data_IF_850989100888
#
_entry.id   IF_850989100888
#
_cell.length_a   1.000
_cell.length_b   1.000
_cell.length_c   1.000
_cell.angle_alpha   90.00
_cell.angle_beta   90.00
_cell.angle_gamma   90.00
#
_symmetry.space_group_name_H-M   'P 1'
#
loop_
_entity.id
_entity.type
_entity.pdbx_description
1 polymer ?
#
# COMPACT_ATOMS: atom_id res chain seq x y z
N UNK A 1 35.26 -48.05 14.45
CA UNK A 1 35.47 -47.06 14.02
C UNK A 1 34.90 -46.82 15.25
N UNK A 2 35.87 -46.54 16.15
CA UNK A 2 35.59 -46.08 18.31
C UNK A 2 35.84 -44.61 17.81
N UNK A 3 34.83 -43.70 18.32
CA UNK A 3 34.98 -42.35 18.86
C UNK A 3 35.58 -42.33 20.14
N UNK A 4 37.03 -41.72 20.08
CA UNK A 4 37.71 -41.40 20.89
C UNK A 4 37.12 -40.13 22.06
N UNK A 5 36.72 -40.75 23.36
CA UNK A 5 35.84 -39.74 23.60
C UNK A 5 37.09 -38.45 24.69
N UNK A 6 37.54 -38.00 23.97
CA UNK A 6 38.29 -36.92 24.60
C UNK A 6 37.41 -35.85 25.75
N UNK A 7 37.95 -36.21 26.79
CA UNK A 7 37.16 -35.78 28.24
C UNK A 7 38.26 -33.84 27.73
N UNK A 8 37.52 -33.03 27.81
CA UNK A 8 38.19 -31.81 27.74
C UNK A 8 38.94 -31.69 29.06
N UNK A 9 40.46 -31.71 29.27
CA UNK A 9 40.99 -31.15 30.69
C UNK A 9 40.63 -29.82 30.99
N UNK A 10 39.78 -28.82 30.51
CA UNK A 10 39.90 -27.19 30.04
C UNK A 10 38.04 -27.11 31.71
N UNK A 11 37.40 -28.47 32.09
CA UNK A 11 35.97 -27.86 32.90
C UNK A 11 36.65 -28.06 34.59
N UNK A 12 37.69 -27.17 34.77
CA UNK A 12 38.09 -26.59 35.89
C UNK A 12 36.72 -25.22 35.68
N UNK A 13 36.28 -25.72 37.26
CA UNK A 13 35.44 -24.21 37.56
C UNK A 13 36.02 -23.53 37.51
N UNK A 14 35.01 -22.21 36.66
CA UNK A 14 35.92 -20.89 36.91
C UNK A 14 35.56 -20.33 38.25
N UNK A 15 36.80 -19.96 39.29
CA UNK A 15 36.77 -19.43 40.29
C UNK A 15 35.95 -18.49 40.17
N UNK A 16 35.76 -17.51 39.22
CA UNK A 16 35.65 -16.12 39.05
C UNK A 16 33.31 -15.89 38.66
N UNK A 17 33.23 -17.08 38.52
CA UNK A 17 31.77 -17.12 38.35
C UNK A 17 30.78 -16.60 39.52
N UNK A 18 31.49 -15.91 40.52
CA UNK A 18 30.48 -15.18 41.36
C UNK A 18 30.59 -13.59 41.68
N UNK A 19 31.64 -12.94 40.47
CA UNK A 19 32.20 -11.62 40.45
C UNK A 19 31.30 -10.98 39.46
N UNK A 20 29.81 -10.49 40.51
CA UNK A 20 29.32 -9.31 39.70
C UNK A 20 29.62 -8.25 39.37
N UNK A 21 30.16 -7.96 37.85
CA UNK A 21 30.43 -6.73 37.01
C UNK A 21 29.37 -5.97 37.61
N UNK A 22 29.42 -4.22 38.79
CA UNK A 22 28.87 -3.57 38.33
C UNK A 22 28.53 -2.51 36.97
N UNK A 23 29.59 -2.93 36.19
CA UNK A 23 28.99 -2.42 35.17
C UNK A 23 28.03 -3.19 34.08
N UNK A 24 28.04 -4.56 34.75
CA UNK A 24 27.07 -5.50 33.43
C UNK A 24 25.85 -4.62 33.37
N UNK A 25 25.66 -4.25 31.83
CA UNK A 25 24.78 -3.56 31.15
C UNK A 25 23.66 -4.68 31.62
N UNK A 26 22.33 -3.99 32.52
CA UNK A 26 21.12 -4.97 32.91
C UNK A 26 21.09 -5.96 31.15
N UNK A 27 20.84 -7.03 31.38
CA UNK A 27 19.52 -8.08 30.59
C UNK A 27 18.47 -7.36 30.69
N UNK A 28 18.61 -6.35 29.45
CA UNK A 28 17.51 -6.01 28.56
C UNK A 28 16.57 -7.16 28.17
N UNK A 29 15.14 -7.67 28.96
CA UNK A 29 14.79 -8.98 28.21
C UNK A 29 14.75 -8.30 26.14
N UNK A 30 15.99 -8.82 25.25
CA UNK A 30 15.86 -8.46 24.00
C UNK A 30 14.67 -9.32 23.56
N UNK A 31 13.72 -8.14 23.40
CA UNK A 31 12.75 -8.54 22.82
C UNK A 31 12.65 -8.72 21.28
N UNK A 32 12.84 -9.71 21.01
CA UNK A 32 13.52 -10.09 19.24
C UNK A 32 11.93 -9.93 18.54
N UNK A 33 11.69 -8.38 17.79
CA UNK A 33 10.63 -8.55 17.16
C UNK A 33 10.07 -9.46 16.71
N UNK A 34 8.80 -10.01 16.86
CA UNK A 34 8.23 -11.31 16.39
C UNK A 34 8.33 -11.27 14.84
N UNK A 35 8.95 -12.29 14.03
CA UNK A 35 9.43 -12.22 12.60
C UNK A 35 8.03 -11.68 11.65
N UNK A 36 8.34 -10.46 11.25
CA UNK A 36 7.36 -9.73 10.79
C UNK A 36 6.62 -10.68 9.54
N UNK A 37 5.78 -11.20 9.40
CA UNK A 37 5.05 -12.10 8.63
C UNK A 37 5.15 -11.81 7.08
N UNK A 38 5.64 -12.49 6.26
CA UNK A 38 6.25 -12.07 4.88
C UNK A 38 5.01 -11.83 4.10
N UNK A 39 4.89 -11.71 2.85
CA UNK A 39 3.41 -11.18 1.96
C UNK A 39 3.02 -12.80 1.59
N UNK A 40 1.76 -12.85 1.80
CA UNK A 40 1.13 -13.79 1.53
C UNK A 40 0.00 -13.63 0.77
N UNK A 41 -0.97 -14.94 0.02
CA UNK A 41 -2.21 -15.21 -0.75
C UNK A 41 -3.27 -15.41 0.04
N UNK A 42 -4.24 -14.47 -0.11
CA UNK A 42 -5.57 -14.99 0.63
C UNK A 42 -6.50 -14.39 -0.31
N UNK A 43 -6.80 -15.82 -1.06
CA UNK A 43 -8.38 -15.76 -2.23
C UNK A 43 -7.55 -14.82 -3.22
N UNK A 44 -7.77 -13.74 -3.79
CA UNK A 44 -7.43 -12.69 -4.93
C UNK A 44 -7.13 -11.55 -4.58
N UNK A 45 -6.15 -11.82 -3.14
CA UNK A 45 -5.55 -10.56 -2.53
C UNK A 45 -4.30 -10.73 -2.27
N UNK A 46 -3.24 -10.18 -2.57
CA UNK A 46 -2.05 -9.89 -1.87
C UNK A 46 -1.98 -9.35 -0.55
N UNK A 47 -1.60 -10.17 0.54
CA UNK A 47 -1.75 -9.56 1.87
C UNK A 47 -0.57 -9.42 2.21
N UNK A 48 0.02 -8.24 3.07
CA UNK A 48 1.69 -7.69 3.26
C UNK A 48 1.48 -6.95 4.25
N UNK A 49 2.07 -7.02 5.09
CA UNK A 49 1.87 -5.87 6.64
C UNK A 49 2.17 -4.52 6.22
N UNK A 50 1.94 -3.75 6.76
CA UNK A 50 1.61 -2.02 6.93
C UNK A 50 2.97 -1.67 6.79
N UNK A 51 3.34 -1.03 6.39
CA UNK A 51 4.78 -0.44 6.03
C UNK A 51 5.35 -1.31 4.50
N UNK A 52 5.11 -2.31 3.90
CA UNK A 52 5.58 -3.25 3.58
C UNK A 52 6.17 -2.26 2.30
N UNK A 53 7.45 -3.01 1.87
CA UNK A 53 8.21 -2.64 0.73
C UNK A 53 8.43 -4.03 -0.26
N UNK A 54 8.01 -3.95 -1.39
CA UNK A 54 7.61 -5.02 -2.59
C UNK A 54 9.17 -5.47 -2.65
N UNK A 55 9.50 -6.85 -2.80
CA UNK A 55 10.24 -7.03 -4.01
C UNK A 55 10.78 -6.05 -5.16
N UNK A 56 11.91 -5.72 -5.30
CA UNK A 56 12.10 -5.15 -7.22
C UNK A 56 11.36 -5.69 -8.37
N UNK A 57 10.23 -6.00 -8.12
CA UNK A 57 9.33 -6.58 -9.29
C UNK A 57 7.96 -5.21 -9.13
N UNK A 58 7.54 -5.14 -10.63
CA UNK A 58 6.84 -4.61 -10.86
C UNK A 58 5.42 -5.00 -10.65
N UNK A 59 4.52 -4.03 -9.51
CA UNK A 59 3.59 -4.97 -9.22
C UNK A 59 2.61 -5.08 -10.11
N UNK A 60 2.48 -4.43 -11.08
CA UNK A 60 1.47 -4.20 -12.65
C UNK A 60 1.68 -5.53 -13.48
N UNK A 61 3.04 -5.37 -13.48
CA UNK A 61 3.30 -6.50 -14.91
C UNK A 61 4.38 -7.36 -14.57
N UNK A 62 4.97 -7.67 -13.39
CA UNK A 62 5.62 -8.92 -12.71
C UNK A 62 7.11 -8.92 -13.30
N UNK A 63 7.35 -7.18 -14.26
CA UNK A 63 9.21 -6.88 -15.08
C UNK A 63 9.56 -6.74 -13.56
N UNK A 64 10.91 -7.42 -14.20
CA UNK A 64 12.21 -6.76 -12.73
C UNK A 64 13.26 -5.79 -13.14
N UNK A 65 13.11 -5.70 -14.98
CA UNK A 65 13.81 -4.85 -15.54
C UNK A 65 12.84 -3.63 -15.42
N UNK A 66 13.95 -2.29 -15.81
CA UNK A 66 12.94 -1.14 -15.90
C UNK A 66 12.35 -0.56 -14.77
N UNK A 67 12.52 -1.10 -13.98
CA UNK A 67 12.16 -0.40 -12.60
C UNK A 67 12.42 1.46 -12.34
N UNK A 68 11.61 2.05 -11.85
CA UNK A 68 11.48 3.51 -11.89
C UNK A 68 12.25 3.03 -10.32
N UNK A 69 13.57 3.85 -10.06
CA UNK A 69 13.96 4.07 -8.58
C UNK A 69 13.79 5.59 -8.52
N UNK A 70 13.60 6.02 -7.33
CA UNK A 70 13.29 5.47 -5.75
C UNK A 70 11.91 4.63 -5.95
N UNK A 71 11.91 2.92 -5.07
CA UNK A 71 10.49 2.52 -4.63
C UNK A 71 9.39 4.13 -4.70
N UNK A 72 8.16 3.52 -4.73
CA UNK A 72 7.07 4.23 -5.12
C UNK A 72 6.05 4.22 -3.63
N UNK A 73 6.19 5.00 -2.38
CA UNK A 73 5.39 5.16 -0.99
C UNK A 73 3.80 5.58 -1.25
N UNK A 74 2.86 4.91 -1.04
CA UNK A 74 1.77 4.93 -1.61
C UNK A 74 0.59 4.81 -0.22
N UNK A 75 -0.09 5.60 0.26
CA UNK A 75 -1.28 5.79 1.08
C UNK A 75 -2.68 5.00 0.33
N UNK A 76 -3.09 3.77 1.47
CA UNK A 76 -4.50 3.19 0.86
C UNK A 76 -5.08 3.42 2.12
N UNK A 77 -6.37 3.91 1.64
CA UNK A 77 -7.40 4.30 2.27
C UNK A 77 -8.39 3.30 2.22
N UNK A 78 -8.72 2.56 2.78
CA UNK A 78 -9.91 1.75 3.17
C UNK A 78 -11.70 2.31 3.71
N UNK A 79 -12.56 2.13 3.01
CA UNK A 79 -14.16 2.81 3.64
C UNK A 79 -14.90 1.65 3.51
N UNK A 80 -15.36 1.41 4.77
CA UNK A 80 -15.86 0.72 4.86
C UNK A 80 -17.79 0.86 4.15
N UNK A 81 -17.99 -0.08 3.16
CA UNK A 81 -19.29 0.10 2.37
C UNK A 81 -20.43 0.72 3.24
N UNK A 82 -20.51 -0.34 4.31
CA UNK A 82 -21.87 0.23 4.78
C UNK A 82 -21.55 2.19 5.33
N UNK A 83 -20.68 2.53 5.44
CA UNK A 83 -20.51 4.54 5.69
C UNK A 83 -20.70 4.65 4.35
N UNK A 84 -20.75 4.10 2.95
CA UNK A 84 -20.95 5.14 1.63
C UNK A 84 -22.43 4.43 1.69
N UNK A 85 -22.97 3.87 2.15
CA UNK A 85 -24.44 3.40 2.03
C UNK A 85 -25.54 4.55 2.89
N UNK A 86 -24.62 4.50 4.49
CA UNK A 86 -25.01 5.47 5.42
C UNK A 86 -25.11 7.09 4.88
N UNK A 87 -24.03 7.31 4.04
CA UNK A 87 -23.79 8.76 3.39
C UNK A 87 -25.42 9.08 2.38
N UNK A 88 -25.63 7.94 1.46
CA UNK A 88 -26.56 8.36 1.21
C UNK A 88 -28.04 7.94 1.74
N UNK A 89 -28.23 7.46 2.77
CA UNK A 89 -29.13 7.89 3.69
C UNK A 89 -29.52 8.73 4.51
N UNK A 90 -27.87 9.20 4.85
CA UNK A 90 -28.23 10.27 6.15
C UNK A 90 -27.64 11.75 5.49
N UNK A 91 -27.34 11.79 4.58
CA UNK A 91 -26.55 12.36 3.25
C UNK A 91 -25.36 13.06 4.24
N UNK A 92 -25.34 14.35 4.55
CA UNK A 92 -24.35 15.18 4.67
C UNK A 92 -23.07 14.88 6.19
N UNK A 93 -24.30 14.59 6.67
CA UNK A 93 -23.79 14.39 8.05
C UNK A 93 -23.23 12.89 8.48
N UNK A 94 -23.20 11.89 7.57
CA UNK A 94 -22.65 10.90 7.19
C UNK A 94 -20.78 11.19 6.69
N UNK A 95 -20.82 12.35 6.24
CA UNK A 95 -19.20 12.38 5.75
C UNK A 95 -18.50 12.21 6.83
N UNK A 96 -18.39 13.41 7.96
CA UNK A 96 -18.17 12.86 9.34
C UNK A 96 -17.24 11.89 9.83
N UNK A 97 -17.77 10.87 9.94
CA UNK A 97 -17.70 9.81 11.12
C UNK A 97 -16.85 9.23 9.34
N UNK A 98 -17.27 8.84 8.43
CA UNK A 98 -16.74 8.65 7.08
C UNK A 98 -15.50 9.05 7.03
N UNK A 99 -14.89 10.61 7.28
CA UNK A 99 -13.84 10.64 6.75
C UNK A 99 -12.82 10.28 8.05
N UNK A 100 -13.34 10.57 9.41
CA UNK A 100 -12.43 9.91 10.66
C UNK A 100 -12.33 8.59 10.67
N UNK A 101 -13.33 7.88 10.46
CA UNK A 101 -13.03 6.39 10.34
C UNK A 101 -12.69 6.01 9.82
N UNK A 102 -12.05 6.14 8.91
CA UNK A 102 -10.99 5.62 7.50
C UNK A 102 -9.65 4.54 7.90
N UNK A 103 -9.64 3.54 8.07
CA UNK A 103 -8.41 2.74 7.80
C UNK A 103 -7.48 3.14 6.83
N UNK A 104 -5.76 3.67 6.96
CA UNK A 104 -5.39 3.75 5.99
C UNK A 104 -4.12 3.08 6.72
N UNK A 105 -3.14 2.55 5.51
CA UNK A 105 -2.30 1.56 5.42
C UNK A 105 -1.16 2.50 4.72
N UNK A 106 -0.11 2.46 4.62
CA UNK A 106 1.18 3.05 3.41
C UNK A 106 1.77 1.45 3.40
N UNK A 107 2.52 0.99 2.24
CA UNK A 107 2.94 0.35 1.23
C UNK A 107 4.36 1.12 0.11
N UNK A 108 5.29 0.30 -0.20
CA UNK A 108 5.99 1.02 -0.95
C UNK A 108 6.03 -0.08 -2.13
N UNK A 109 6.15 0.04 -3.49
CA UNK A 109 6.42 -0.64 -4.50
C UNK A 109 6.87 -0.32 -5.71
N UNK A 110 7.34 -0.78 -6.14
CA UNK A 110 8.31 -0.90 -7.63
C UNK A 110 6.80 -0.40 -8.83
N UNK A 111 7.60 0.49 -9.48
CA UNK A 111 6.77 0.08 -11.05
C UNK A 111 7.98 -0.30 -12.37
N UNK A 112 7.42 -0.67 -13.14
CA UNK A 112 8.11 -0.63 -14.46
C UNK A 112 8.26 0.90 -15.12
N UNK A 113 8.82 1.35 -15.83
CA UNK A 113 8.96 2.94 -16.78
C UNK A 113 7.38 2.86 -17.66
N UNK A 114 6.84 1.37 -18.34
CA UNK A 114 5.95 1.52 -19.13
C UNK A 114 4.56 1.23 -18.41
N UNK A 115 4.13 0.93 -17.06
CA UNK A 115 3.57 0.90 -16.40
C UNK A 115 2.93 2.54 -15.86
N UNK A 116 3.97 2.94 -15.29
CA UNK A 116 4.43 4.40 -14.86
C UNK A 116 3.70 5.52 -15.93
N UNK A 117 4.07 5.29 -16.88
CA UNK A 117 4.25 6.43 -18.02
C UNK A 117 2.51 5.71 -18.01
N UNK A 118 2.08 4.27 -18.44
CA UNK A 118 0.42 4.45 -18.57
C UNK A 118 -0.56 5.13 -17.71
N UNK A 119 -0.03 4.96 -16.23
CA UNK A 119 -0.75 5.61 -14.83
C UNK A 119 -0.63 7.10 -15.00
N UNK A 120 0.43 7.57 -15.76
CA UNK A 120 0.48 9.41 -15.97
C UNK A 120 -0.29 9.83 -16.96
N UNK A 121 -0.15 8.98 -18.40
CA UNK A 121 -1.22 8.79 -19.19
C UNK A 121 -2.24 9.42 -18.80
N UNK A 122 -3.09 8.14 -18.11
CA UNK A 122 -4.44 7.91 -17.41
C UNK A 122 -4.92 9.56 -16.59
N UNK A 123 -4.02 9.55 -15.78
CA UNK A 123 -3.88 11.23 -14.62
C UNK A 123 -4.39 12.41 -15.54
N UNK A 124 -3.31 12.45 -17.03
CA UNK A 124 -3.53 13.46 -17.59
C UNK A 124 -4.57 14.00 -18.65
N UNK A 125 -5.14 12.58 -18.60
CA UNK A 125 -6.02 12.62 -19.39
C UNK A 125 -7.87 12.71 -18.67
N UNK A 126 -7.62 12.27 -17.49
CA UNK A 126 -8.56 12.58 -16.14
C UNK A 126 -8.53 13.98 -15.92
N UNK A 127 -7.40 14.78 -15.45
CA UNK A 127 -7.36 16.26 -15.72
C UNK A 127 -7.70 16.79 -16.50
N UNK A 128 -7.75 16.61 -18.16
CA UNK A 128 -8.01 17.15 -19.16
C UNK A 128 -9.70 17.52 -18.93
N UNK A 129 -10.53 16.14 -18.78
CA UNK A 129 -11.70 16.35 -18.49
C UNK A 129 -12.31 17.34 -16.98
N UNK A 130 -11.40 17.35 -16.24
CA UNK A 130 -11.27 17.88 -15.29
C UNK A 130 -11.60 19.60 -15.25
N UNK A 131 -10.59 20.18 -16.09
CA UNK A 131 -10.12 20.99 -16.79
C UNK A 131 -11.49 21.48 -17.15
N UNK A 132 -11.87 20.57 -18.45
CA UNK A 132 -12.47 21.34 -19.18
C UNK A 132 -14.09 21.31 -18.66
N UNK A 133 -14.56 20.49 -17.79
CA UNK A 133 -15.74 20.74 -16.85
C UNK A 133 -15.52 21.80 -15.75
N UNK A 134 -14.48 21.92 -15.31
CA UNK A 134 -14.33 23.15 -14.40
C UNK A 134 -14.70 25.25 -15.59
N UNK A 135 -13.92 24.68 -16.84
CA UNK A 135 -14.04 25.77 -17.51
C UNK A 135 -15.65 26.35 -17.67
N UNK A 136 -16.00 24.59 -18.32
CA UNK A 136 -17.75 25.12 -18.65
C UNK A 136 -18.24 26.10 -17.43
N UNK A 137 -18.67 25.45 -15.93
CA UNK A 137 -18.98 25.34 -15.04
C UNK A 137 -18.28 27.31 -14.91
N UNK A 138 -17.45 27.50 -14.98
CA UNK A 138 -17.17 28.86 -15.08
C UNK A 138 -17.88 29.65 -16.30
N UNK A 139 -17.91 29.96 -17.10
CA UNK A 139 -18.48 30.33 -18.17
C UNK A 139 -20.01 30.22 -17.84
N UNK A 140 -20.26 28.85 -17.43
CA UNK A 140 -22.13 29.52 -16.80
C UNK A 140 -22.11 30.49 -15.64
N UNK A 141 -21.54 30.48 -15.02
CA UNK A 141 -21.51 31.32 -13.68
C UNK A 141 -20.96 32.78 -14.12
N UNK A 142 -20.34 32.98 -15.37
CA UNK A 142 -19.88 34.52 -16.00
C UNK A 142 -21.66 34.89 -16.35
N UNK A 143 -21.57 36.28 -16.26
CA UNK A 143 -22.50 37.36 -16.54
C UNK A 143 -22.80 37.81 -18.11
N UNK A 144 -21.55 37.01 -18.49
CA UNK A 144 -21.41 37.56 -19.68
C UNK A 144 -22.33 36.44 -20.73
N UNK A 145 -23.47 35.35 -20.14
CA UNK A 145 -23.71 33.99 -20.78
C UNK A 145 -25.34 34.47 -20.35
N UNK A 146 -25.85 34.94 -21.61
CA UNK A 146 -27.41 34.97 -21.57
C UNK A 146 -28.09 33.52 -22.15
N UNK A 147 -28.79 32.96 -21.32
CA UNK A 147 -30.08 31.74 -22.04
C UNK A 147 -29.38 30.92 -21.95
N UNK A 148 -28.52 30.60 -21.54
CA UNK A 148 -27.92 28.72 -21.56
C UNK A 148 -27.32 28.64 -20.37
N UNK A 149 -27.47 29.12 -19.15
CA UNK A 149 -26.42 28.90 -17.62
C UNK A 149 -27.15 27.94 -17.52
N UNK A 150 -28.24 26.85 -17.20
CA UNK A 150 -28.50 25.80 -16.68
C UNK A 150 -27.86 24.33 -17.79
N UNK A 151 -28.19 24.42 -18.73
CA UNK A 151 -27.38 23.53 -19.49
C UNK A 151 -25.96 22.97 -19.12
N UNK A 152 -25.35 24.53 -19.67
CA UNK A 152 -23.65 24.50 -19.39
C UNK A 152 -23.32 24.28 -17.69
N UNK A 153 -24.13 24.63 -16.98
CA UNK A 153 -24.04 24.35 -15.33
C UNK A 153 -24.21 22.77 -15.25
N UNK A 154 -25.00 22.40 -15.88
CA UNK A 154 -25.39 21.12 -15.80
C UNK A 154 -24.64 20.04 -16.15
N UNK A 155 -23.97 20.15 -17.38
CA UNK A 155 -22.90 19.87 -18.23
C UNK A 155 -21.26 19.73 -18.18
N UNK A 156 -20.87 20.76 -17.32
CA UNK A 156 -19.82 21.29 -16.36
C UNK A 156 -19.67 20.69 -15.01
N UNK A 157 -20.94 20.45 -14.08
CA UNK A 157 -21.09 19.84 -13.29
C UNK A 157 -20.73 18.13 -13.36
N UNK A 158 -21.48 17.79 -14.47
CA UNK A 158 -21.35 15.99 -14.49
C UNK A 158 -20.26 15.46 -15.47
N UNK A 159 -19.45 16.78 -16.31
CA UNK A 159 -17.77 16.27 -15.98
C UNK A 159 -17.21 16.29 -15.36
N UNK A 160 -17.35 17.29 -14.10
CA UNK A 160 -16.37 17.14 -12.85
C UNK A 160 -16.90 15.89 -11.98
N UNK A 161 -18.15 15.38 -11.71
CA UNK A 161 -18.42 14.66 -11.50
C UNK A 161 -17.72 12.80 -11.91
N UNK A 162 -18.03 12.95 -13.16
CA UNK A 162 -17.26 11.75 -13.86
C UNK A 162 -15.86 11.69 -13.77
N UNK A 163 -15.13 12.94 -13.88
CA UNK A 163 -13.71 13.03 -13.31
C UNK A 163 -13.06 12.23 -12.19
N UNK A 164 -13.91 12.70 -11.24
CA UNK A 164 -13.96 12.03 -9.70
C UNK A 164 -14.27 10.87 -9.88
N UNK A 165 -15.39 10.49 -10.46
CA UNK A 165 -15.56 8.62 -10.68
C UNK A 165 -14.54 8.19 -10.90
N UNK A 166 -14.11 8.61 -12.51
CA UNK A 166 -12.51 7.97 -13.14
C UNK A 166 -11.25 7.98 -12.23
N UNK A 167 -10.93 9.43 -11.51
CA UNK A 167 -10.26 9.63 -10.66
C UNK A 167 -10.38 8.36 -9.64
N UNK A 168 -10.95 8.22 -9.22
CA UNK A 168 -11.61 7.02 -7.81
C UNK A 168 -11.06 5.34 -8.80
N UNK A 169 -11.61 5.17 -9.77
CA UNK A 169 -11.64 3.94 -10.16
C UNK A 169 -10.99 3.52 -11.59
N UNK A 170 -10.40 4.48 -12.64
CA UNK A 170 -10.00 3.85 -13.79
C UNK A 170 -8.30 4.66 -13.31
N UNK A 171 -7.89 5.43 -12.66
CA UNK A 171 -6.42 6.26 -12.22
C UNK A 171 -5.93 5.44 -11.00
N UNK A 172 -6.42 4.99 -9.89
CA UNK A 172 -6.04 4.24 -8.67
C UNK A 172 -5.68 2.57 -9.42
N UNK A 173 -4.44 2.43 -9.64
CA UNK A 173 -4.03 0.86 -9.76
C UNK A 173 -4.30 -0.48 -8.88
N UNK A 174 -4.25 0.36 -7.58
CA UNK A 174 -4.56 -0.89 -6.24
C UNK A 174 -5.30 -0.10 -5.54
N UNK A 175 -5.98 -1.43 -4.59
CA UNK A 175 -7.11 -1.16 -4.11
C UNK A 175 -7.37 -1.93 -2.63
N UNK A 176 -7.07 -1.50 -1.69
CA UNK A 176 -7.56 -2.25 -0.59
C UNK A 176 -8.74 -2.76 -0.21
N UNK A 177 -8.65 -3.98 -0.46
CA UNK A 177 -10.09 -4.54 -0.22
C UNK A 177 -10.48 -4.49 1.56
N UNK A 178 -9.04 -4.89 1.95
CA UNK A 178 -9.70 -4.79 3.76
C UNK A 178 -8.36 -4.37 4.13
N UNK A 179 -8.12 -3.58 5.36
CA UNK A 179 -7.36 -2.86 6.34
C UNK A 179 -7.23 -3.35 7.52
N UNK A 180 -6.14 -4.09 8.43
CA UNK A 180 -6.60 -4.68 9.53
C UNK A 180 -5.29 -3.58 10.42
N UNK A 181 -5.18 -4.13 11.83
CA UNK A 181 -4.27 -3.25 12.15
C UNK A 181 -2.60 -3.78 11.66
N UNK A 182 -2.56 -5.00 11.25
CA UNK A 182 -1.17 -5.22 10.84
C UNK A 182 -1.18 -5.00 9.59
N UNK A 183 -2.12 -5.67 9.04
CA UNK A 183 -2.04 -6.42 7.37
C UNK A 183 -2.90 -5.46 6.53
N UNK A 184 -2.22 -5.25 5.41
CA UNK A 184 -2.98 -4.62 4.06
C UNK A 184 -3.82 -5.41 3.13
N UNK A 185 -4.67 -6.11 2.61
CA UNK A 185 -5.32 -6.72 1.82
C UNK A 185 -5.09 -5.85 -0.08
N UNK A 186 -4.56 -6.26 -0.82
CA UNK A 186 -4.18 -5.72 -1.97
C UNK A 186 -4.85 -6.18 -2.98
N UNK A 187 -5.80 -5.55 -4.19
CA UNK A 187 -6.91 -6.67 -5.10
C UNK A 187 -6.00 -6.00 -6.33
N UNK A 188 -6.67 -6.34 -7.45
CA UNK A 188 -6.49 -6.14 -8.43
C UNK A 188 -4.57 -6.31 -9.38
N UNK A 189 -3.69 -7.52 -8.33
CA UNK A 189 -2.81 -7.79 -8.79
C UNK A 189 -2.92 -8.85 -9.44
N UNK A 190 -2.51 -9.12 -10.84
CA UNK A 190 -2.12 -10.52 -11.58
C UNK A 190 -1.99 -11.41 -10.34
N UNK A 191 -2.18 -12.85 -11.07
CA UNK A 191 -2.15 -13.58 -10.03
C UNK A 191 -0.68 -14.21 -10.25
N UNK A 192 -0.25 -14.42 -11.37
CA UNK A 192 1.33 -14.82 -11.95
C UNK A 192 2.29 -13.77 -10.48
N UNK A 193 2.14 -12.52 -11.01
CA UNK A 193 2.88 -11.57 -10.22
C UNK A 193 3.22 -12.10 -8.73
N UNK A 194 1.38 -12.18 -7.70
CA UNK A 194 1.74 -12.38 -6.56
C UNK A 194 1.74 -13.71 -5.99
N UNK A 195 2.51 -14.55 -6.70
CA UNK A 195 2.45 -15.74 -6.50
C UNK A 195 4.31 -15.59 -6.74
N UNK A 196 4.80 -14.94 -7.86
CA UNK A 196 6.05 -14.66 -8.08
C UNK A 196 6.70 -13.99 -6.58
N UNK A 197 5.83 -13.05 -6.16
CA UNK A 197 6.33 -12.06 -4.90
C UNK A 197 7.04 -12.87 -3.68
N UNK A 198 5.45 -13.99 -3.26
CA UNK A 198 5.52 -15.29 -2.16
C UNK A 198 6.91 -15.50 -2.80
N UNK A 199 6.90 -16.68 -3.82
CA UNK A 199 7.98 -16.77 -4.01
C UNK A 199 9.40 -15.99 -3.52
N UNK A 200 9.83 -15.29 -4.15
CA UNK A 200 10.79 -14.47 -4.20
C UNK A 200 11.04 -13.91 -2.49
N UNK A 201 10.13 -13.79 -1.81
CA UNK A 201 10.31 -13.57 0.08
C UNK A 201 10.38 -14.57 0.55
N UNK A 202 9.86 -15.76 0.17
CA UNK A 202 10.39 -17.26 0.78
C UNK A 202 12.05 -17.13 0.42
N UNK A 203 12.40 -16.87 -0.58
CA UNK A 203 13.76 -17.04 -1.25
C UNK A 203 14.19 -16.42 -0.23
N UNK A 204 13.80 -15.08 -0.22
CA UNK A 204 15.14 -14.22 0.71
C UNK A 204 15.18 -14.35 1.89
N UNK A 205 14.06 -14.92 2.42
CA UNK A 205 14.12 -15.48 3.84
C UNK A 205 14.71 -16.55 4.32
N UNK A 206 15.43 -17.44 3.19
CA UNK A 206 16.00 -18.31 3.03
C UNK A 206 17.93 -17.96 2.86
N UNK A 207 18.22 -16.88 2.83
CA UNK A 207 19.44 -15.91 2.26
C UNK A 207 19.52 -14.50 3.23
N UNK A 208 19.01 -14.93 4.66
CA UNK A 208 19.40 -14.37 5.41
C UNK A 208 20.71 -13.26 5.41
N UNK A 209 22.03 -13.07 4.75
CA UNK A 209 23.35 -13.57 5.05
C UNK A 209 24.16 -12.98 3.82
N UNK A 210 23.16 -12.25 2.56
CA UNK A 210 23.85 -11.87 1.41
C UNK A 210 23.73 -10.06 1.31
#
# INVERSE_FOLDING_TARGET
MNHDDRSNPYSEANPYASYSNPYAVPESEIVVPAQTEGARIEKKCLVVPKDWMSSPVCLLTGSVTNLITPPRSRKLTWVNPVWILLFFLIGLFALLPMLLLQKKGRFSYYLSGPAAFGLKKKLAINWGIFGTGLVIVVLALSPATTGLTPELLLTGTALILLSAILATTWCRPFYARKIDQTHIWIAKIPAHVREAIVEMEKTAALRPWM
#
